data_IF_445290967920
#
_entry.id   IF_445290967920
#
_cell.length_a   1.000
_cell.length_b   1.000
_cell.length_c   1.000
_cell.angle_alpha   90.00
_cell.angle_beta   90.00
_cell.angle_gamma   90.00
#
_symmetry.space_group_name_H-M   'P 1'
#
loop_
_entity.id
_entity.type
_entity.pdbx_description
1 polymer ?
#
# COMPACT_ATOMS: atom_id res chain seq x y z
N UNK A 1 31.42 -40.44 -15.81
CA UNK A 1 31.48 -39.60 -14.09
C UNK A 1 30.16 -39.38 -13.53
N UNK A 2 29.16 -40.09 -13.06
CA UNK A 2 27.96 -39.35 -12.62
C UNK A 2 27.95 -38.73 -11.64
N UNK A 3 28.27 -37.69 -11.71
CA UNK A 3 27.47 -36.75 -10.63
C UNK A 3 26.22 -36.29 -11.26
N UNK A 4 25.13 -37.21 -10.77
CA UNK A 4 23.70 -37.13 -11.35
C UNK A 4 22.77 -37.37 -9.90
N UNK A 5 21.44 -36.31 -9.66
CA UNK A 5 20.36 -36.91 -8.50
C UNK A 5 20.50 -36.48 -7.23
N UNK A 6 21.64 -37.28 -6.84
CA UNK A 6 21.88 -37.30 -5.11
C UNK A 6 22.01 -36.20 -4.31
N UNK A 7 22.84 -35.43 -5.52
CA UNK A 7 23.46 -33.82 -4.35
C UNK A 7 22.12 -32.83 -4.89
N UNK A 8 21.71 -32.86 -5.59
CA UNK A 8 20.35 -31.73 -5.98
C UNK A 8 18.74 -32.11 -4.99
N UNK A 9 18.81 -33.66 -4.75
CA UNK A 9 17.94 -33.78 -3.57
C UNK A 9 18.54 -33.41 -2.49
N UNK A 10 19.40 -33.52 -1.60
CA UNK A 10 19.60 -33.59 -0.40
C UNK A 10 20.00 -31.89 -0.44
N UNK A 11 20.28 -31.10 -1.24
CA UNK A 11 19.57 -29.37 -1.77
C UNK A 11 18.95 -28.88 -1.44
N UNK A 12 17.49 -30.01 -1.84
CA UNK A 12 16.19 -29.67 -2.17
C UNK A 12 15.68 -30.11 -0.41
N UNK A 13 15.98 -31.21 0.05
CA UNK A 13 15.57 -31.14 1.54
C UNK A 13 16.33 -30.66 2.37
N UNK A 14 17.58 -29.78 2.18
CA UNK A 14 17.63 -29.26 3.40
C UNK A 14 17.35 -27.52 3.03
N UNK A 15 16.74 -27.08 2.19
CA UNK A 15 15.59 -25.99 1.67
C UNK A 15 14.28 -25.90 2.49
N UNK A 16 13.54 -27.05 2.69
CA UNK A 16 12.27 -27.57 2.78
C UNK A 16 12.27 -27.42 4.42
N UNK A 17 13.60 -27.36 5.29
CA UNK A 17 13.51 -27.68 6.35
C UNK A 17 13.97 -25.89 7.18
N UNK A 18 14.14 -24.91 6.28
CA UNK A 18 14.65 -23.74 7.04
C UNK A 18 13.60 -22.68 7.13
N UNK A 19 13.27 -23.25 8.93
CA UNK A 19 11.95 -22.55 9.31
C UNK A 19 12.93 -21.13 10.15
N UNK A 20 13.69 -20.36 9.18
CA UNK A 20 13.83 -18.62 10.12
C UNK A 20 13.37 -18.44 10.99
N UNK A 21 12.82 -19.06 12.21
CA UNK A 21 11.99 -18.33 13.22
C UNK A 21 13.54 -17.79 13.79
N UNK A 22 12.59 -16.28 13.02
CA UNK A 22 13.43 -15.18 13.69
C UNK A 22 13.25 -14.65 15.41
N UNK A 23 14.57 -14.44 15.99
CA UNK A 23 14.64 -14.72 17.19
C UNK A 23 13.61 -13.48 17.35
N UNK A 24 13.11 -14.24 18.72
CA UNK A 24 11.53 -13.11 19.36
C UNK A 24 12.25 -11.79 19.05
N UNK A 25 11.22 -10.86 18.36
CA UNK A 25 11.90 -9.46 18.75
C UNK A 25 11.90 -9.31 20.34
N UNK A 26 12.72 -8.84 21.15
CA UNK A 26 13.31 -8.32 22.44
C UNK A 26 12.71 -7.00 21.85
N UNK A 27 11.55 -6.22 22.69
CA UNK A 27 11.46 -4.89 22.82
C UNK A 27 12.25 -4.81 24.42
N UNK A 28 12.56 -3.72 25.15
CA UNK A 28 13.40 -2.88 25.94
C UNK A 28 12.13 -3.02 26.79
N UNK A 29 11.85 -3.55 28.03
CA UNK A 29 11.27 -3.38 29.22
C UNK A 29 10.90 -2.13 29.37
N UNK A 30 9.73 -1.46 30.09
CA UNK A 30 9.16 -0.27 30.65
C UNK A 30 10.22 0.30 31.48
N UNK A 31 10.78 1.03 31.41
CA UNK A 31 11.65 1.74 32.41
C UNK A 31 10.65 2.34 33.30
N UNK A 32 11.18 2.37 34.70
CA UNK A 32 10.32 2.81 35.73
C UNK A 32 10.41 3.95 35.91
N UNK A 33 9.48 4.92 36.28
CA UNK A 33 9.54 6.74 36.34
C UNK A 33 10.89 6.90 37.26
N UNK A 34 11.50 8.37 37.09
CA UNK A 34 12.49 8.61 37.99
C UNK A 34 11.69 8.89 39.50
N UNK A 35 12.64 8.38 40.05
CA UNK A 35 12.02 8.75 41.88
C UNK A 35 12.66 10.09 42.59
N UNK A 36 14.03 10.80 41.82
CA UNK A 36 14.26 12.09 42.70
C UNK A 36 13.46 13.29 42.17
N UNK A 37 12.66 14.00 43.29
CA UNK A 37 12.26 14.63 42.53
C UNK A 37 12.40 16.06 44.13
N UNK A 38 12.19 17.38 43.74
CA UNK A 38 12.89 18.20 44.50
C UNK A 38 11.43 18.91 45.11
N UNK A 39 10.38 18.97 43.95
CA UNK A 39 8.90 19.33 43.79
C UNK A 39 7.92 18.90 42.82
N UNK A 40 6.48 18.59 42.68
CA UNK A 40 5.83 18.39 42.13
C UNK A 40 5.30 19.43 41.18
N UNK A 41 5.52 19.37 40.02
CA UNK A 41 4.57 20.43 39.09
C UNK A 41 3.51 19.89 38.17
N UNK A 42 2.63 20.45 38.49
CA UNK A 42 1.83 19.69 36.82
C UNK A 42 1.88 20.80 35.67
N UNK A 43 2.30 19.75 35.05
CA UNK A 43 2.78 20.76 33.15
C UNK A 43 1.15 20.06 32.47
N UNK A 44 1.00 21.29 32.23
CA UNK A 44 -0.47 21.35 30.90
C UNK A 44 0.75 21.04 29.43
N UNK A 45 0.49 20.07 28.95
CA UNK A 45 1.05 19.03 27.65
C UNK A 45 0.11 19.56 26.45
N UNK A 46 0.62 19.43 25.32
CA UNK A 46 -0.41 19.99 23.85
C UNK A 46 -0.36 18.14 23.68
N UNK A 47 -0.74 17.34 24.44
CA UNK A 47 -1.28 15.55 24.06
C UNK A 47 -2.81 15.65 24.29
N UNK A 48 -3.42 15.49 23.93
CA UNK A 48 -4.86 14.48 23.82
C UNK A 48 -5.20 12.83 23.78
N UNK A 49 -5.90 12.50 24.50
CA UNK A 49 -5.67 10.94 24.30
C UNK A 49 -6.96 10.90 23.66
N UNK A 50 -6.93 10.30 22.76
CA UNK A 50 -7.86 10.17 21.50
C UNK A 50 -8.38 8.37 22.13
N UNK A 51 -9.98 8.64 22.75
CA UNK A 51 -10.52 6.83 23.02
C UNK A 51 -11.46 7.05 22.10
N UNK A 52 -11.34 5.89 20.75
CA UNK A 52 -12.52 5.38 20.02
C UNK A 52 -14.00 5.27 21.08
N UNK A 53 -14.81 5.66 20.66
CA UNK A 53 -16.33 5.09 22.08
C UNK A 53 -16.57 3.96 21.05
N UNK A 54 -16.64 2.96 20.48
CA UNK A 54 -16.56 1.87 19.58
C UNK A 54 -15.32 1.22 19.04
N UNK A 55 -15.01 -0.04 18.94
CA UNK A 55 -14.17 -0.67 18.11
C UNK A 55 -14.71 -0.75 16.80
N UNK A 56 -14.88 -0.70 15.85
CA UNK A 56 -14.91 -0.05 14.48
C UNK A 56 -13.98 -0.94 13.83
N UNK A 57 -14.27 -1.74 12.65
CA UNK A 57 -13.44 -2.61 11.98
C UNK A 57 -13.12 -1.34 11.00
N UNK A 58 -11.57 -1.45 10.93
CA UNK A 58 -10.79 -0.74 9.84
C UNK A 58 -10.22 -1.59 8.30
N UNK A 59 -11.00 -1.58 7.36
CA UNK A 59 -10.43 -2.63 6.17
C UNK A 59 -9.21 -1.42 5.76
N UNK A 60 -8.11 -1.95 5.43
CA UNK A 60 -7.33 -1.63 4.66
C UNK A 60 -6.89 -2.54 2.93
N UNK A 61 -6.33 -1.44 1.89
CA UNK A 61 -6.21 -1.91 0.57
C UNK A 61 -5.20 -1.64 0.33
N UNK A 62 -4.21 -2.00 -0.63
CA UNK A 62 -3.37 -1.65 -1.13
C UNK A 62 -3.49 -1.10 -2.26
N UNK A 63 -3.44 0.14 -2.73
CA UNK A 63 -3.34 1.38 -3.82
C UNK A 63 -2.52 1.81 -4.83
N UNK A 64 -2.42 1.18 -5.73
CA UNK A 64 -0.95 0.81 -6.35
C UNK A 64 -2.03 1.88 -7.80
N UNK A 65 -0.93 2.88 -8.15
CA UNK A 65 -1.26 3.78 -9.55
C UNK A 65 0.06 3.75 -10.75
N UNK A 66 -0.13 2.97 -12.11
CA UNK A 66 0.39 2.78 -12.78
C UNK A 66 0.37 4.00 -13.65
N UNK A 67 1.32 4.67 -14.43
CA UNK A 67 1.08 5.12 -15.23
C UNK A 67 1.88 4.23 -16.67
N UNK A 68 0.63 4.29 -18.09
CA UNK A 68 1.04 3.24 -19.03
C UNK A 68 1.79 4.58 -19.95
N UNK A 69 2.90 4.08 -20.56
CA UNK A 69 3.18 4.70 -21.92
C UNK A 69 3.51 3.39 -22.80
N UNK A 70 3.63 4.38 -23.91
CA UNK A 70 3.76 3.58 -25.38
C UNK A 70 5.22 2.67 -25.36
N UNK A 71 5.13 1.79 -25.85
CA UNK A 71 6.25 0.70 -26.03
C UNK A 71 7.79 1.45 -26.78
N UNK A 72 8.84 1.06 -26.01
CA UNK A 72 9.97 1.88 -26.13
C UNK A 72 10.73 1.27 -27.80
N UNK A 73 11.40 1.91 -28.79
CA UNK A 73 12.01 1.61 -29.59
C UNK A 73 12.43 0.09 -29.37
N UNK A 74 11.73 -1.38 -30.23
CA UNK A 74 12.13 -2.29 -30.28
C UNK A 74 11.56 -2.89 -28.88
N UNK A 75 10.63 -2.75 -28.49
CA UNK A 75 9.92 -3.65 -28.12
C UNK A 75 8.47 -3.31 -28.03
N UNK A 76 7.18 -4.58 -28.46
CA UNK A 76 5.56 -4.24 -28.52
C UNK A 76 5.15 -3.82 -27.28
N UNK A 77 5.59 -4.46 -26.05
CA UNK A 77 5.03 -4.08 -24.63
C UNK A 77 5.32 -2.94 -23.93
N UNK A 78 3.65 -2.20 -23.88
CA UNK A 78 3.96 -1.42 -22.90
C UNK A 78 4.63 -0.74 -21.84
N UNK A 79 4.95 0.22 -21.58
CA UNK A 79 6.15 0.42 -20.66
C UNK A 79 4.91 1.03 -19.26
N UNK A 80 5.26 0.30 -17.92
CA UNK A 80 4.38 0.40 -16.75
C UNK A 80 5.50 1.45 -15.71
N UNK A 81 5.18 2.74 -15.23
CA UNK A 81 6.11 3.26 -14.38
C UNK A 81 4.81 3.88 -12.98
N UNK A 82 5.04 3.18 -11.95
CA UNK A 82 4.45 3.07 -10.82
C UNK A 82 4.22 4.48 -9.85
N UNK A 83 4.03 4.87 -10.12
CA UNK A 83 3.78 5.85 -8.63
C UNK A 83 4.02 5.94 -7.33
N UNK A 84 3.45 4.66 -7.14
CA UNK A 84 3.18 4.35 -5.27
C UNK A 84 4.46 4.15 -5.10
N UNK A 85 5.47 3.58 -5.70
CA UNK A 85 6.49 2.96 -5.28
C UNK A 85 7.36 4.09 -4.84
N UNK A 86 7.56 4.04 -3.24
CA UNK A 86 8.25 4.59 -2.76
C UNK A 86 9.97 4.68 -3.18
N UNK A 87 10.62 5.72 -3.85
CA UNK A 87 12.13 5.64 -4.08
C UNK A 87 12.95 6.79 -3.27
N UNK A 88 14.41 6.51 -3.44
CA UNK A 88 15.04 7.10 -2.28
C UNK A 88 15.14 8.95 -2.09
N UNK A 89 14.21 9.65 -3.06
CA UNK A 89 14.73 10.96 -3.90
C UNK A 89 13.25 11.75 -3.67
N UNK A 90 13.40 12.26 -2.40
CA UNK A 90 12.56 13.33 -1.71
C UNK A 90 11.93 14.49 -2.36
N UNK A 91 12.31 15.00 -3.39
CA UNK A 91 12.19 16.13 -4.28
C UNK A 91 10.38 15.41 -5.19
N UNK A 92 10.68 14.01 -5.55
CA UNK A 92 9.91 13.11 -6.00
C UNK A 92 8.90 12.91 -5.53
N UNK A 93 9.23 12.52 -4.40
CA UNK A 93 8.15 11.97 -3.65
C UNK A 93 6.89 13.18 -3.33
N UNK A 94 6.98 14.62 -3.09
CA UNK A 94 6.30 15.97 -2.87
C UNK A 94 5.07 15.57 -4.18
N UNK A 95 5.49 15.47 -5.59
CA UNK A 95 5.21 15.80 -6.85
C UNK A 95 4.25 14.22 -7.13
N UNK A 96 4.78 13.25 -6.48
CA UNK A 96 3.87 11.55 -6.36
C UNK A 96 2.91 11.85 -5.49
N UNK A 97 3.18 12.74 -4.13
CA UNK A 97 1.85 12.80 -3.59
C UNK A 97 0.59 13.41 -4.06
N UNK A 98 1.36 14.46 -4.81
CA UNK A 98 0.02 15.32 -5.24
C UNK A 98 -0.26 14.92 -6.65
N UNK A 99 0.16 13.86 -6.91
CA UNK A 99 0.19 13.19 -9.13
C UNK A 99 -1.22 12.23 -7.91
N UNK A 100 -1.11 11.38 -7.18
CA UNK A 100 -1.68 10.58 -6.21
C UNK A 100 -2.98 10.88 -5.67
N UNK A 101 -2.99 12.01 -5.33
CA UNK A 101 -3.83 12.79 -4.57
C UNK A 101 -4.88 12.93 -5.96
N UNK A 102 -4.42 13.62 -6.67
CA UNK A 102 -5.35 14.32 -7.82
C UNK A 102 -6.06 13.11 -8.54
N UNK A 103 -5.33 11.76 -9.06
CA UNK A 103 -5.66 10.57 -9.29
C UNK A 103 -6.78 10.02 -8.52
N UNK A 104 -6.65 10.25 -7.44
CA UNK A 104 -7.45 9.52 -6.15
C UNK A 104 -9.04 10.45 -6.11
N UNK A 105 -9.08 11.76 -6.41
CA UNK A 105 -10.18 12.54 -6.11
C UNK A 105 -10.75 12.25 -7.44
N UNK A 106 -10.12 12.09 -8.60
CA UNK A 106 -10.75 12.03 -9.93
C UNK A 106 -11.52 10.48 -10.03
N UNK A 107 -10.59 9.57 -9.49
CA UNK A 107 -11.30 8.09 -8.98
C UNK A 107 -12.64 7.75 -8.42
N UNK A 108 -12.73 8.84 -7.27
CA UNK A 108 -13.87 8.75 -6.37
C UNK A 108 -14.61 9.70 -7.24
N UNK A 109 -14.70 10.32 -7.57
CA UNK A 109 -15.40 11.21 -8.61
C UNK A 109 -16.78 10.25 -9.68
N UNK A 110 -15.51 9.51 -9.97
CA UNK A 110 -16.47 8.69 -11.05
C UNK A 110 -16.94 7.43 -10.82
N UNK A 111 -16.14 6.52 -9.75
CA UNK A 111 -16.54 5.04 -9.30
C UNK A 111 -17.21 5.59 -7.75
N UNK A 112 -18.26 6.49 -7.57
CA UNK A 112 -18.88 6.30 -6.39
C UNK A 112 -19.70 5.09 -6.03
N UNK A 113 -20.34 4.27 -6.72
CA UNK A 113 -20.79 3.11 -6.94
C UNK A 113 -20.06 2.08 -5.78
N UNK A 114 -18.58 2.03 -6.45
CA UNK A 114 -17.20 1.20 -6.18
C UNK A 114 -17.20 1.82 -4.22
N UNK A 115 -16.69 2.90 -4.17
CA UNK A 115 -16.00 3.87 -3.42
C UNK A 115 -16.76 4.56 -2.45
N UNK A 116 -18.33 4.60 -2.73
CA UNK A 116 -19.04 5.38 -2.06
C UNK A 116 -18.58 6.28 -1.12
N UNK A 117 -19.30 6.93 -0.04
CA UNK A 117 -19.23 7.42 1.06
C UNK A 117 -17.50 8.16 1.07
N UNK A 118 -17.09 9.10 0.26
CA UNK A 118 -15.64 9.76 1.23
C UNK A 118 -15.46 9.35 2.47
N UNK A 119 -16.17 10.32 3.32
CA UNK A 119 -16.04 10.42 4.33
C UNK A 119 -15.90 8.73 4.95
N UNK A 120 -15.81 8.06 4.74
CA UNK A 120 -15.56 6.57 5.64
C UNK A 120 -14.13 6.40 4.82
N UNK A 121 -13.37 6.93 4.07
CA UNK A 121 -12.23 6.47 2.99
C UNK A 121 -11.05 7.41 3.72
N UNK A 122 -9.95 6.86 3.90
CA UNK A 122 -8.69 7.44 4.58
C UNK A 122 -7.91 7.17 3.41
N UNK A 123 -7.20 8.05 2.55
CA UNK A 123 -5.98 7.46 1.60
C UNK A 123 -4.87 8.43 1.94
N UNK A 124 -4.16 7.22 2.53
CA UNK A 124 -2.23 8.09 3.24
C UNK A 124 -1.77 8.72 1.80
N UNK A 125 -2.27 8.83 0.58
CA UNK A 125 -1.19 9.68 -0.81
C UNK A 125 -0.32 8.87 -1.12
N UNK A 126 -0.24 7.72 -0.82
CA UNK A 126 0.66 7.01 -1.29
C UNK A 126 0.78 5.41 -1.95
N UNK A 127 0.24 4.47 -1.21
CA UNK A 127 0.09 3.14 -1.55
C UNK A 127 -1.27 2.36 -0.75
N UNK A 128 -1.84 3.12 0.49
CA UNK A 128 -2.75 2.35 1.40
C UNK A 128 -3.90 3.74 1.61
N UNK A 129 -5.48 2.62 0.69
CA UNK A 129 -6.24 3.43 1.87
C UNK A 129 -7.28 2.50 2.45
N UNK A 130 -7.30 3.04 3.44
CA UNK A 130 -8.53 2.71 4.43
C UNK A 130 -9.83 3.07 4.21
N UNK A 131 -10.62 2.06 4.95
CA UNK A 131 -12.11 2.45 4.72
C UNK A 131 -12.55 1.90 6.43
N UNK A 132 -13.88 2.24 5.82
CA UNK A 132 -14.55 1.69 7.47
C UNK A 132 -15.47 1.25 7.33
N UNK A 133 -15.59 0.76 5.70
CA UNK A 133 -16.45 0.03 4.91
C UNK A 133 -15.95 -1.53 3.89
N UNK A 134 -16.33 -2.09 4.45
CA UNK A 134 -15.90 -3.13 3.19
C UNK A 134 -15.96 -3.02 1.68
N UNK A 135 -15.24 -2.75 0.64
CA UNK A 135 -15.73 -2.18 -0.76
C UNK A 135 -16.09 -3.54 -1.53
N UNK A 136 -16.96 -3.03 -2.18
CA UNK A 136 -17.55 -4.33 -2.93
C UNK A 136 -16.90 -5.35 -4.25
N UNK A 137 -15.87 -5.76 -3.68
CA UNK A 137 -14.50 -6.24 -4.88
C UNK A 137 -15.74 -7.34 -5.49
N UNK A 138 -15.59 -7.65 -7.03
CA UNK A 138 -16.24 -8.34 -7.65
C UNK A 138 -15.61 -9.82 -7.41
N UNK A 139 -16.24 -10.87 -7.30
CA UNK A 139 -15.52 -12.57 -7.79
C UNK A 139 -15.27 -12.97 -9.02
N UNK A 140 -14.28 -12.04 -9.64
CA UNK A 140 -13.69 -12.67 -11.10
C UNK A 140 -13.14 -13.80 -10.98
N UNK A 141 -13.50 -15.16 -11.82
CA UNK A 141 -13.26 -16.64 -11.73
C UNK A 141 -11.65 -16.59 -12.13
N UNK A 142 -10.92 -16.83 -11.32
CA UNK A 142 -9.51 -17.09 -11.98
C UNK A 142 -8.46 -16.59 -10.80
N UNK A 143 -8.23 -17.68 -9.77
CA UNK A 143 -7.28 -17.90 -8.90
C UNK A 143 -8.07 -16.67 -7.40
N UNK A 144 -8.40 -18.15 -6.56
CA UNK A 144 -9.07 -17.68 -5.71
C UNK A 144 -9.23 -16.81 -4.49
N UNK A 145 -7.72 -16.28 -4.43
CA UNK A 145 -7.69 -15.56 -3.55
C UNK A 145 -6.92 -13.81 -3.76
N UNK A 146 -7.02 -13.32 -4.33
CA UNK A 146 -7.05 -11.79 -4.47
C UNK A 146 -8.27 -11.16 -5.14
N UNK A 147 -8.45 -10.24 -4.16
CA UNK A 147 -9.64 -9.49 -4.27
C UNK A 147 -9.19 -8.19 -4.88
N UNK A 148 -8.93 -7.83 -5.84
CA UNK A 148 -8.56 -6.87 -6.61
C UNK A 148 -9.65 -6.37 -7.86
N UNK A 149 -9.48 -5.08 -7.94
CA UNK A 149 -10.18 -4.22 -9.11
C UNK A 149 -9.43 -3.38 -9.41
N UNK A 150 -9.84 -2.69 -10.63
CA UNK A 150 -8.58 -2.02 -11.49
C UNK A 150 -9.52 -1.13 -12.08
N UNK A 151 -9.06 0.19 -11.87
CA UNK A 151 -9.84 1.19 -12.58
C UNK A 151 -8.75 1.90 -13.77
N UNK A 152 -8.95 2.82 -14.71
CA UNK A 152 -8.27 3.39 -15.82
C UNK A 152 -8.63 4.46 -15.94
N UNK A 153 -8.39 5.95 -15.63
CA UNK A 153 -8.60 6.93 -15.88
C UNK A 153 -7.48 7.31 -17.14
N UNK A 154 -8.17 8.43 -17.69
CA UNK A 154 -7.24 9.01 -19.45
C UNK A 154 -6.71 10.19 -18.78
N UNK A 155 -5.75 10.69 -19.49
CA UNK A 155 -4.65 12.09 -18.85
C UNK A 155 -5.22 12.56 -19.25
N UNK A 156 -6.24 13.37 -19.80
CA UNK A 156 -7.10 14.44 -20.16
C UNK A 156 -7.96 14.30 -18.87
N UNK A 157 -8.56 13.17 -18.20
CA UNK A 157 -9.50 13.91 -17.02
C UNK A 157 -8.84 14.07 -15.73
N UNK A 158 -7.40 14.08 -15.95
CA UNK A 158 -6.53 14.90 -14.56
C UNK A 158 -6.35 15.88 -15.28
N UNK A 159 -6.05 16.98 -13.62
CA UNK A 159 -5.09 18.36 -13.90
C UNK A 159 -4.14 18.40 -14.91
N UNK A 160 -4.31 19.74 -15.48
CA UNK A 160 -3.05 19.41 -16.69
C UNK A 160 -1.48 19.57 -15.87
N UNK A 161 -0.61 18.62 -16.52
CA UNK A 161 0.72 17.95 -15.94
C UNK A 161 0.63 17.25 -14.53
N UNK A 162 -0.72 16.29 -14.36
CA UNK A 162 -0.36 15.77 -13.60
C UNK A 162 0.35 14.20 -14.12
N UNK A 163 0.50 13.97 -15.30
CA UNK A 163 0.91 12.68 -16.13
C UNK A 163 1.72 13.46 -17.14
N UNK A 164 3.07 12.36 -17.79
CA UNK A 164 3.95 13.19 -18.63
C UNK A 164 3.02 12.96 -20.29
N UNK A 165 3.53 14.12 -21.07
CA UNK A 165 2.78 14.61 -22.22
C UNK A 165 2.41 12.54 -23.09
N UNK A 166 3.38 12.17 -22.88
CA UNK A 166 3.62 10.96 -23.77
C UNK A 166 2.31 9.55 -22.75
N UNK A 167 1.61 10.14 -21.66
CA UNK A 167 1.25 8.89 -20.98
C UNK A 167 -0.32 8.72 -21.62
N UNK A 168 -0.51 7.06 -22.02
CA UNK A 168 -1.86 6.84 -23.02
C UNK A 168 -2.85 6.65 -21.60
N UNK A 169 -2.68 6.27 -20.32
CA UNK A 169 -3.73 6.19 -19.67
C UNK A 169 -3.40 5.82 -18.21
N UNK A 170 -3.48 5.49 -17.21
CA UNK A 170 -3.34 5.98 -15.64
C UNK A 170 -4.20 4.44 -14.94
N UNK A 171 -3.33 3.65 -14.78
CA UNK A 171 -4.15 2.30 -14.02
C UNK A 171 -3.99 2.18 -12.54
N UNK A 172 -5.49 1.98 -11.87
CA UNK A 172 -5.37 2.40 -10.62
C UNK A 172 -5.76 1.15 -10.05
N UNK A 173 -4.98 -0.06 -9.15
CA UNK A 173 -5.02 -1.14 -9.02
C UNK A 173 -5.73 -1.10 -7.52
N UNK A 174 -6.81 -1.18 -6.90
CA UNK A 174 -7.23 -1.48 -5.41
C UNK A 174 -7.48 -2.83 -5.07
N UNK A 175 -6.34 -3.30 -4.55
CA UNK A 175 -6.68 -4.80 -3.69
C UNK A 175 -6.89 -5.58 -2.11
N UNK A 176 -7.64 -5.66 -2.02
CA UNK A 176 -7.84 -6.16 -0.43
C UNK A 176 -6.22 -6.79 0.18
N UNK A 177 -5.22 -6.34 1.12
CA UNK A 177 -4.23 -6.40 1.95
C UNK A 177 -4.54 -7.64 3.07
N UNK A 178 -4.33 -8.65 2.65
CA UNK A 178 -4.15 -9.49 3.82
C UNK A 178 -2.98 -9.63 4.32
N UNK A 179 -3.59 -8.94 5.59
CA UNK A 179 -2.67 -9.02 6.68
C UNK A 179 -2.08 -10.59 7.37
N UNK A 180 -0.99 -11.35 7.09
CA UNK A 180 -1.41 -12.53 8.00
C UNK A 180 -0.45 -11.36 9.21
N UNK A 181 -0.85 -11.78 10.35
CA UNK A 181 -0.19 -11.62 11.71
C UNK A 181 0.52 -12.76 11.54
N UNK A 182 1.34 -12.89 11.61
CA UNK A 182 2.32 -14.30 12.02
C UNK A 182 2.83 -13.70 13.74
#
# INVERSE_FOLDING_TARGET
MAAGRGDVEKVRMQMGRASVSGLPVRLAEKVAPGTRSRELLDVVTNVWGLIPHEDIPVYRYDFRVLEEYPAKRGSKEPAFKEVTKQTRNDYVTVDRKTKCLAVYEVLLKREKEFFGNVDSLIYDRASILYSLRKLPFSRGGGDADELRETFFIKPKELPVNTVGEDCVQVHVNVSLSLFQFS
#
